data_IF_391804759938
#
_entry.id   IF_391804759938
#
_cell.length_a   1.000
_cell.length_b   1.000
_cell.length_c   1.000
_cell.angle_alpha   90.00
_cell.angle_beta   90.00
_cell.angle_gamma   90.00
#
_symmetry.space_group_name_H-M   'P 1'
#
loop_
_entity.id
_entity.type
_entity.pdbx_description
1 polymer ?
#
# COMPACT_ATOMS: atom_id res chain seq x y z
N UNK A 1 -52.90 38.62 24.38
CA UNK A 1 -52.10 38.70 23.54
C UNK A 1 -52.24 37.17 22.97
N UNK A 2 -53.14 37.00 22.13
CA UNK A 2 -53.77 36.02 21.11
C UNK A 2 -52.52 35.78 19.74
N UNK A 3 -51.78 34.98 19.38
CA UNK A 3 -52.30 33.34 19.01
C UNK A 3 -51.70 33.07 18.15
N UNK A 4 -50.69 31.85 18.06
CA UNK A 4 -50.61 31.24 16.46
C UNK A 4 -49.81 29.74 16.63
N UNK A 5 -50.38 29.11 15.54
CA UNK A 5 -51.07 27.35 15.84
C UNK A 5 -49.87 26.05 15.09
N UNK A 6 -49.87 25.55 15.94
CA UNK A 6 -49.28 23.98 15.20
C UNK A 6 -48.47 23.77 13.71
N UNK A 7 -47.85 22.94 13.30
CA UNK A 7 -48.12 21.33 13.54
C UNK A 7 -46.91 20.28 13.60
N UNK A 8 -46.38 19.26 14.35
CA UNK A 8 -45.43 18.14 13.51
C UNK A 8 -44.41 17.41 14.81
N UNK A 9 -45.10 16.89 15.21
CA UNK A 9 -44.59 15.74 16.38
C UNK A 9 -43.26 15.04 16.07
N UNK A 10 -42.35 14.40 16.82
CA UNK A 10 -41.31 13.65 16.79
C UNK A 10 -40.95 13.34 18.27
N UNK A 11 -41.61 11.21 17.93
CA UNK A 11 -41.59 10.68 18.83
C UNK A 11 -40.55 9.97 19.28
N UNK A 12 -39.53 9.84 20.23
CA UNK A 12 -38.48 8.80 20.91
C UNK A 12 -37.51 8.15 19.85
N UNK A 13 -36.20 8.71 20.51
CA UNK A 13 -35.57 7.27 19.81
C UNK A 13 -35.28 5.77 20.88
N UNK A 14 -35.40 4.74 19.80
CA UNK A 14 -34.99 3.58 20.83
C UNK A 14 -34.10 2.81 19.77
N UNK A 15 -32.94 2.62 20.14
CA UNK A 15 -32.53 1.90 19.92
C UNK A 15 -30.86 2.04 20.28
N UNK A 16 -29.81 1.68 21.04
CA UNK A 16 -28.58 2.08 21.24
C UNK A 16 -27.53 1.34 20.25
N UNK A 17 -26.82 1.81 19.48
CA UNK A 17 -25.74 1.19 18.45
C UNK A 17 -24.69 1.35 19.38
N UNK A 18 -24.11 -0.07 19.91
CA UNK A 18 -23.12 -0.20 20.53
C UNK A 18 -21.47 0.27 19.68
N UNK A 19 -20.82 1.34 19.99
CA UNK A 19 -19.83 1.45 18.97
C UNK A 19 -18.80 0.99 19.62
N UNK A 20 -17.90 -0.36 19.40
CA UNK A 20 -16.64 -0.93 19.72
C UNK A 20 -15.77 -0.16 19.11
N UNK A 21 -14.99 0.55 19.76
CA UNK A 21 -13.78 1.45 19.97
C UNK A 21 -12.62 0.78 20.12
N UNK A 22 -11.70 0.19 19.09
CA UNK A 22 -10.34 -0.10 19.49
C UNK A 22 -9.79 -0.07 17.81
N UNK A 23 -8.07 0.36 17.87
CA UNK A 23 -7.63 0.83 16.68
C UNK A 23 -7.30 -0.28 15.65
N UNK A 24 -8.13 -0.78 14.77
CA UNK A 24 -7.87 -1.91 14.40
C UNK A 24 -8.65 -1.95 13.37
N UNK A 25 -9.99 -0.89 13.14
CA UNK A 25 -11.48 -1.29 12.81
C UNK A 25 -11.94 -0.08 11.99
N UNK A 26 -12.17 0.32 10.83
CA UNK A 26 -12.77 1.74 10.22
C UNK A 26 -14.03 1.16 9.47
N UNK A 27 -15.16 1.55 9.69
CA UNK A 27 -16.78 1.15 8.83
C UNK A 27 -16.71 1.91 8.10
N UNK A 28 -17.50 1.77 6.98
CA UNK A 28 -17.83 2.71 5.77
C UNK A 28 -19.65 2.40 5.74
N UNK A 29 -20.73 2.98 5.96
CA UNK A 29 -21.93 2.95 5.88
C UNK A 29 -22.62 2.60 4.12
N UNK A 30 -22.79 1.25 4.01
CA UNK A 30 -23.20 1.74 2.81
C UNK A 30 -25.29 1.63 2.97
N UNK A 31 -26.13 2.10 1.42
CA UNK A 31 -27.07 2.55 1.89
C UNK A 31 -28.34 1.50 2.36
N UNK A 32 -29.59 1.48 2.22
CA UNK A 32 -30.72 0.53 3.13
C UNK A 32 -30.19 -0.72 2.63
N UNK A 33 -30.23 -2.22 2.53
CA UNK A 33 -30.00 -3.26 1.72
C UNK A 33 -29.01 -3.99 2.00
N UNK A 34 -27.99 -3.98 1.88
CA UNK A 34 -27.00 -4.76 1.83
C UNK A 34 -25.99 -5.02 3.36
N UNK A 35 -25.90 -6.76 3.14
CA UNK A 35 -25.30 -6.85 4.56
C UNK A 35 -24.13 -6.04 5.01
N UNK A 36 -23.53 -5.66 6.18
CA UNK A 36 -22.49 -5.14 6.76
C UNK A 36 -21.25 -6.36 6.31
N UNK A 37 -20.15 -5.75 6.01
CA UNK A 37 -18.78 -6.78 5.98
C UNK A 37 -17.93 -5.93 6.87
N UNK A 38 -17.69 -6.62 7.93
CA UNK A 38 -16.59 -6.10 8.73
C UNK A 38 -15.52 -6.63 8.41
N UNK A 39 -14.61 -6.29 7.60
CA UNK A 39 -13.56 -7.09 7.08
C UNK A 39 -12.36 -6.62 8.38
N UNK A 40 -12.09 -7.04 9.43
CA UNK A 40 -11.11 -7.08 10.92
C UNK A 40 -10.32 -8.07 10.20
N UNK A 41 -9.22 -7.89 9.32
CA UNK A 41 -8.52 -8.92 8.84
C UNK A 41 -7.30 -7.87 8.58
N UNK A 42 -6.03 -8.36 9.22
CA UNK A 42 -4.70 -7.57 8.76
C UNK A 42 -4.58 -7.50 7.25
N UNK A 43 -4.97 -6.08 6.61
CA UNK A 43 -4.55 -6.16 5.05
C UNK A 43 -3.27 -6.17 4.92
N UNK A 44 -2.52 -6.87 3.86
CA UNK A 44 -1.07 -6.88 3.51
C UNK A 44 -1.04 -5.33 2.80
N UNK A 45 -0.09 -4.45 3.34
CA UNK A 45 0.25 -3.42 2.60
C UNK A 45 0.94 -4.09 1.47
N UNK A 46 0.39 -3.77 -0.14
CA UNK A 46 0.59 -4.30 -1.12
C UNK A 46 0.44 -3.30 -2.08
N UNK A 47 0.58 -4.29 -3.68
CA UNK A 47 0.31 -3.78 -4.86
C UNK A 47 -0.36 -5.12 -5.17
N UNK A 48 -1.01 -4.76 -6.25
CA UNK A 48 -1.87 -5.91 -7.57
C UNK A 48 -0.24 -6.91 -8.01
N UNK A 49 -0.95 -7.85 -7.97
CA UNK A 49 0.34 -8.42 -8.47
C UNK A 49 0.64 -8.68 -10.04
N UNK A 50 -0.92 -8.07 -10.84
CA UNK A 50 -0.45 -7.79 -12.23
C UNK A 50 -0.24 -6.61 -12.41
N UNK A 51 0.32 -5.48 -11.75
CA UNK A 51 0.85 -4.20 -11.68
C UNK A 51 2.24 -5.02 -12.59
N UNK A 52 3.24 -4.12 -13.23
CA UNK A 52 4.30 -3.82 -13.43
C UNK A 52 5.60 -3.14 -13.04
N UNK A 53 6.51 -3.75 -13.12
CA UNK A 53 7.73 -2.89 -12.95
C UNK A 53 8.88 -3.23 -14.23
N UNK A 54 9.61 -2.01 -14.25
CA UNK A 54 10.69 -1.71 -15.21
C UNK A 54 11.86 -2.45 -14.44
N UNK A 55 12.18 -3.43 -15.22
CA UNK A 55 13.74 -3.99 -14.48
C UNK A 55 14.89 -3.83 -15.49
N UNK A 56 16.07 -4.13 -15.07
CA UNK A 56 17.59 -3.23 -15.72
C UNK A 56 18.12 -3.86 -16.67
N UNK A 57 17.09 -4.60 -17.50
CA UNK A 57 17.34 -5.01 -18.76
C UNK A 57 16.77 -4.54 -19.85
N UNK A 58 15.65 -3.31 -19.07
CA UNK A 58 14.62 -2.46 -20.27
C UNK A 58 13.28 -3.19 -20.18
N UNK A 59 13.20 -4.44 -19.97
CA UNK A 59 11.60 -4.66 -19.83
C UNK A 59 11.02 -4.80 -18.65
N UNK A 60 9.81 -4.36 -19.30
CA UNK A 60 8.40 -4.50 -18.22
C UNK A 60 8.31 -6.18 -17.78
N UNK A 61 7.79 -5.80 -16.28
CA UNK A 61 7.42 -7.66 -15.96
C UNK A 61 6.64 -7.24 -15.07
N UNK A 62 5.85 -8.71 -14.91
CA UNK A 62 4.59 -8.57 -13.88
C UNK A 62 4.80 -8.80 -12.64
N UNK A 63 4.81 -8.08 -11.44
CA UNK A 63 5.08 -8.13 -10.10
C UNK A 63 5.42 -9.38 -9.52
N UNK A 64 4.40 -10.10 -9.92
CA UNK A 64 3.58 -11.45 -9.47
C UNK A 64 5.01 -12.26 -9.85
N UNK A 65 5.98 -11.90 -11.14
CA UNK A 65 7.00 -12.65 -11.50
C UNK A 65 8.25 -12.29 -10.93
N UNK A 66 8.19 -11.25 -10.08
CA UNK A 66 9.45 -10.50 -9.95
C UNK A 66 9.76 -11.73 -8.75
N UNK A 67 11.20 -12.21 -8.82
CA UNK A 67 12.36 -12.43 -8.27
C UNK A 67 13.13 -12.36 -6.67
N UNK A 68 13.47 -12.56 -5.87
CA UNK A 68 14.82 -12.03 -5.57
C UNK A 68 15.84 -12.14 -6.28
N UNK A 69 16.99 -11.02 -6.72
CA UNK A 69 18.20 -11.21 -6.98
C UNK A 69 17.63 -10.45 -8.60
N UNK A 70 16.23 -10.01 -8.82
CA UNK A 70 16.12 -9.20 -9.83
C UNK A 70 15.93 -7.66 -9.39
N UNK A 71 16.61 -6.83 -10.67
CA UNK A 71 17.04 -5.65 -10.18
C UNK A 71 15.81 -4.55 -11.10
N UNK A 72 15.16 -4.02 -10.19
CA UNK A 72 13.82 -3.21 -10.63
C UNK A 72 14.05 -1.62 -10.49
N UNK A 73 13.22 -1.19 -11.24
CA UNK A 73 13.20 0.18 -11.30
C UNK A 73 12.64 1.19 -9.97
N UNK A 74 13.96 1.84 -9.78
CA UNK A 74 13.75 2.62 -8.30
C UNK A 74 14.14 3.98 -8.29
N UNK A 75 14.06 5.20 -6.85
CA UNK A 75 14.65 6.07 -6.96
C UNK A 75 15.89 6.08 -6.10
N UNK A 76 16.82 6.71 -6.50
CA UNK A 76 18.21 7.32 -5.58
C UNK A 76 17.97 8.26 -4.67
N UNK A 77 19.05 8.11 -4.06
CA UNK A 77 18.87 9.59 -3.02
C UNK A 77 18.82 10.63 -3.68
N UNK A 78 19.51 11.15 -5.25
CA UNK A 78 19.24 12.16 -5.92
C UNK A 78 18.13 12.75 -6.83
N UNK A 79 17.46 11.68 -6.01
CA UNK A 79 15.97 11.46 -6.86
C UNK A 79 15.99 11.10 -8.48
N UNK A 80 16.98 11.08 -9.19
CA UNK A 80 17.27 9.83 -10.10
C UNK A 80 16.84 8.37 -9.94
N UNK A 81 16.22 8.25 -11.12
CA UNK A 81 15.92 6.59 -11.80
C UNK A 81 17.42 6.09 -11.46
N UNK A 82 17.18 4.52 -10.30
CA UNK A 82 18.26 3.35 -10.78
C UNK A 82 17.12 2.25 -10.48
N UNK A 83 18.41 1.97 -10.82
CA UNK A 83 17.91 -0.30 -10.56
C UNK A 83 18.28 -0.44 -9.43
N UNK A 84 17.42 -1.45 -8.45
CA UNK A 84 17.54 -1.74 -7.13
C UNK A 84 17.25 -2.92 -7.20
N UNK A 85 17.96 -3.85 -6.18
CA UNK A 85 17.99 -5.29 -6.48
C UNK A 85 17.19 -5.71 -5.19
N UNK A 86 16.42 -6.68 -5.60
CA UNK A 86 15.07 -7.05 -4.61
C UNK A 86 15.46 -8.03 -3.85
N UNK A 87 15.52 -8.05 -2.64
CA UNK A 87 16.02 -9.01 -1.75
C UNK A 87 15.44 -9.37 -0.87
N UNK A 88 13.92 -9.27 -0.92
CA UNK A 88 12.81 -9.93 -0.18
C UNK A 88 11.30 -9.37 -1.04
N UNK A 89 11.05 -10.95 -1.00
CA UNK A 89 9.24 -10.67 -1.85
C UNK A 89 8.66 -11.10 -0.99
N UNK A 90 7.22 -10.45 -1.06
CA UNK A 90 6.36 -11.13 0.27
C UNK A 90 4.65 -11.39 -0.15
N UNK A 91 4.06 -12.23 0.37
CA UNK A 91 3.18 -12.44 -0.26
C UNK A 91 2.80 -13.54 -1.87
N UNK A 92 4.03 -14.02 -1.60
CA UNK A 92 3.77 -14.79 -3.19
C UNK A 92 2.95 -16.02 -3.30
N UNK A 93 2.20 -16.69 -1.76
CA UNK A 93 1.54 -17.14 -2.30
C UNK A 93 0.13 -17.02 -1.74
N UNK A 94 -0.26 -15.62 -1.79
CA UNK A 94 -2.00 -15.60 -1.73
C UNK A 94 -2.55 -15.83 -2.38
N UNK A 95 -3.23 -16.88 -2.67
CA UNK A 95 -4.40 -17.41 -3.34
C UNK A 95 -5.59 -16.79 -3.34
N UNK A 96 -6.20 -15.52 -2.69
CA UNK A 96 -7.36 -14.83 -2.33
C UNK A 96 -6.84 -13.50 -2.87
N UNK A 97 -8.16 -13.22 -3.73
CA UNK A 97 -7.72 -11.02 -4.12
C UNK A 97 -8.64 -10.53 -3.12
N UNK A 98 -8.15 -9.62 -2.86
CA UNK A 98 -8.14 -8.38 -1.30
C UNK A 98 -8.60 -7.23 -2.14
N UNK A 99 -9.28 -6.68 -1.17
CA UNK A 99 -10.11 -5.31 -1.75
C UNK A 99 -8.81 -4.18 -1.86
N UNK A 100 -8.64 -3.61 -3.14
CA UNK A 100 -7.45 -2.60 -3.24
C UNK A 100 -7.99 -1.39 -3.77
N UNK A 101 -7.40 -0.30 -3.44
CA UNK A 101 -7.22 1.40 -4.56
C UNK A 101 -7.00 1.04 -6.19
N UNK A 102 -7.40 1.60 -6.61
CA UNK A 102 -7.48 1.44 -8.27
C UNK A 102 -7.43 3.29 -8.79
N UNK A 103 -6.09 3.65 -8.37
CA UNK A 103 -6.21 5.12 -9.46
C UNK A 103 -5.26 5.14 -10.57
N UNK A 104 -6.38 6.14 -11.26
CA UNK A 104 -6.37 6.69 -12.67
C UNK A 104 -5.48 7.71 -12.58
N UNK A 105 -4.50 7.95 -13.47
CA UNK A 105 -3.90 8.82 -13.04
C UNK A 105 -3.39 9.20 -14.63
N UNK A 106 -3.14 10.55 -15.00
CA UNK A 106 -3.59 11.00 -16.02
C UNK A 106 -2.35 11.26 -17.16
N UNK A 107 -3.02 10.72 -18.41
CA UNK A 107 -1.81 10.63 -19.20
C UNK A 107 -1.09 8.93 -19.17
N UNK A 108 -1.53 8.20 -18.22
CA UNK A 108 -1.20 6.63 -17.69
C UNK A 108 -1.94 5.83 -18.48
N UNK A 109 -1.85 4.90 -19.08
CA UNK A 109 -2.53 3.47 -19.36
C UNK A 109 -2.95 2.45 -18.84
N UNK A 110 -2.49 2.79 -17.26
CA UNK A 110 -2.88 1.13 -16.83
C UNK A 110 -2.81 2.19 -15.00
N UNK A 111 -3.80 2.34 -14.40
CA UNK A 111 -3.93 2.43 -12.73
C UNK A 111 -2.77 1.78 -12.07
N UNK A 112 -2.59 2.50 -10.81
CA UNK A 112 -1.83 2.06 -10.41
C UNK A 112 -3.05 1.21 -9.09
N UNK A 113 -2.99 -0.28 -8.68
CA UNK A 113 -4.08 -0.91 -7.75
C UNK A 113 -3.03 -1.08 -6.83
N UNK A 114 -3.16 -0.67 -5.65
CA UNK A 114 -2.78 -0.43 -4.38
C UNK A 114 -3.70 -1.04 -3.08
N UNK A 115 -3.25 -1.25 -1.80
CA UNK A 115 -3.65 -1.34 -0.42
C UNK A 115 -3.71 0.03 0.15
N UNK A 116 -5.08 0.83 0.63
CA UNK A 116 -4.55 1.60 1.75
C UNK A 116 -3.64 2.24 2.35
N UNK A 117 -3.01 1.36 3.17
CA UNK A 117 -2.06 1.58 3.93
C UNK A 117 -0.55 1.72 3.11
N UNK A 118 -0.25 1.64 1.57
CA UNK A 118 1.07 1.21 1.28
C UNK A 118 1.03 2.72 1.18
N UNK A 119 2.48 2.93 1.16
CA UNK A 119 3.36 4.39 0.78
C UNK A 119 3.65 4.81 -0.37
N UNK A 120 3.22 5.62 -1.12
CA UNK A 120 3.38 6.68 -2.19
C UNK A 120 3.86 7.49 -2.02
N UNK A 121 4.62 8.36 -2.80
CA UNK A 121 5.75 9.36 -2.90
C UNK A 121 4.80 10.44 -3.90
N UNK A 122 4.88 11.30 -2.57
CA UNK A 122 4.26 13.00 -3.30
C UNK A 122 5.04 13.99 -3.31
N UNK A 123 4.37 15.34 -3.85
CA UNK A 123 4.87 16.07 -3.31
C UNK A 123 5.32 17.09 -2.45
N UNK A 124 6.60 17.40 -1.53
CA UNK A 124 6.37 17.81 -0.53
C UNK A 124 8.05 18.43 -0.50
N UNK A 125 8.15 18.92 1.10
CA UNK A 125 9.17 19.42 1.23
C UNK A 125 10.46 18.55 1.36
N UNK A 126 11.45 17.78 0.49
CA UNK A 126 12.31 16.57 0.66
C UNK A 126 12.18 15.72 -0.23
N UNK A 127 13.35 15.03 -0.06
CA UNK A 127 13.87 13.76 -0.75
C UNK A 127 12.88 12.26 -0.27
N UNK A 128 12.30 12.43 1.08
CA UNK A 128 11.35 11.22 1.42
C UNK A 128 9.72 11.57 2.21
N UNK A 129 9.14 12.78 1.79
CA UNK A 129 7.78 12.93 1.54
C UNK A 129 7.04 12.13 0.92
N UNK A 130 6.10 11.21 1.60
CA UNK A 130 5.18 9.52 1.35
C UNK A 130 3.87 10.14 2.18
N UNK A 131 2.62 9.74 1.59
CA UNK A 131 1.63 9.40 2.57
C UNK A 131 0.80 8.40 2.20
N UNK A 132 0.22 7.77 2.93
CA UNK A 132 -0.91 6.59 2.67
C UNK A 132 -1.37 6.77 1.46
N UNK A 133 -1.77 5.81 0.42
CA UNK A 133 -2.54 5.50 -0.31
C UNK A 133 -4.01 6.29 -0.05
N UNK A 134 -4.61 5.39 0.98
CA UNK A 134 -5.94 6.22 1.54
C UNK A 134 -6.07 7.71 1.96
N UNK A 135 -4.99 7.98 1.88
CA UNK A 135 -4.97 9.75 1.91
C UNK A 135 -5.04 10.32 0.96
N UNK A 136 -4.45 9.93 -0.57
CA UNK A 136 -4.66 10.42 -1.68
C UNK A 136 -5.82 10.45 -1.97
N UNK A 137 -6.30 11.60 -3.07
CA UNK A 137 -7.81 11.91 -3.57
C UNK A 137 -7.69 12.45 -5.17
N UNK A 138 -8.47 12.03 -5.82
CA UNK A 138 -8.39 12.73 -6.63
C UNK A 138 -8.19 14.45 -6.54
N UNK A 139 -7.50 14.99 -7.84
CA UNK A 139 -7.20 16.17 -7.56
C UNK A 139 -5.42 16.27 -7.05
N UNK A 140 -5.22 15.34 -6.07
CA UNK A 140 -3.63 15.38 -5.87
C UNK A 140 -3.40 14.83 -7.14
N UNK A 141 -1.20 15.19 -6.50
CA UNK A 141 0.07 14.49 -7.62
C UNK A 141 0.64 13.78 -6.56
N UNK A 142 1.00 12.30 -7.62
CA UNK A 142 1.99 11.49 -7.37
C UNK A 142 3.01 11.91 -7.95
N UNK A 143 4.30 11.35 -7.63
CA UNK A 143 5.49 10.91 -8.18
C UNK A 143 5.69 9.72 -9.32
N UNK A 144 5.64 9.99 -10.22
CA UNK A 144 6.29 8.90 -11.42
C UNK A 144 7.11 9.29 -12.03
N UNK A 145 7.66 8.11 -13.27
CA UNK A 145 9.06 7.92 -13.86
C UNK A 145 8.36 7.98 -15.03
N UNK A 146 8.42 8.78 -16.04
CA UNK A 146 8.60 8.88 -17.58
C UNK A 146 9.37 8.56 -18.33
N UNK A 147 9.95 8.09 -19.23
CA UNK A 147 11.13 8.44 -19.91
C UNK A 147 12.69 8.89 -19.15
N UNK A 148 12.78 8.17 -18.34
CA UNK A 148 13.86 8.43 -17.25
C UNK A 148 13.63 9.97 -16.20
N UNK A 149 12.55 10.39 -16.79
CA UNK A 149 12.32 11.69 -15.98
C UNK A 149 11.43 11.63 -14.42
N UNK A 150 11.57 12.34 -13.42
CA UNK A 150 10.49 12.08 -12.60
C UNK A 150 9.64 13.42 -12.73
N UNK A 151 8.24 12.95 -12.67
CA UNK A 151 7.30 13.73 -13.23
C UNK A 151 6.28 13.75 -12.06
N UNK A 152 5.88 14.99 -11.80
CA UNK A 152 4.10 15.11 -11.13
C UNK A 152 2.85 14.91 -12.28
N UNK A 153 2.76 13.74 -11.20
CA UNK A 153 0.67 12.96 -12.45
C UNK A 153 -0.20 13.17 -11.76
N UNK A 154 -1.10 13.71 -11.89
CA UNK A 154 -2.18 14.13 -11.00
C UNK A 154 -3.42 12.64 -10.88
N UNK A 155 -3.84 12.70 -9.77
CA UNK A 155 -4.74 11.76 -9.33
C UNK A 155 -6.34 12.11 -10.47
N UNK A 156 -7.03 11.53 -11.26
CA UNK A 156 -8.12 11.91 -11.74
C UNK A 156 -9.13 11.35 -11.09
N UNK A 157 -9.14 9.61 -11.07
CA UNK A 157 -9.72 9.09 -10.67
C UNK A 157 -9.39 7.93 -9.15
N UNK A 158 -10.51 7.65 -8.70
CA UNK A 158 -9.91 6.67 -7.26
C UNK A 158 -11.31 6.00 -7.59
N UNK A 159 -11.09 4.64 -7.96
CA UNK A 159 -12.57 3.39 -7.21
C UNK A 159 -11.67 2.07 -6.69
N UNK A 160 -12.52 1.25 -6.60
CA UNK A 160 -12.08 -0.19 -5.83
C UNK A 160 -12.34 -1.16 -6.91
N UNK A 161 -11.24 -2.07 -6.28
CA UNK A 161 -10.82 -3.52 -7.46
C UNK A 161 -10.35 -5.04 -6.36
N UNK A 162 -10.43 -5.37 -6.83
CA UNK A 162 -10.12 -7.35 -5.89
C UNK A 162 -8.73 -7.25 -6.81
N UNK A 163 -7.57 -7.31 -6.30
CA UNK A 163 -6.90 -8.13 -6.94
C UNK A 163 -6.01 -8.61 -6.15
N UNK A 164 -5.17 -9.55 -6.46
CA UNK A 164 -3.91 -10.59 -5.87
C UNK A 164 -3.04 -9.51 -5.28
N UNK A 165 -2.82 -9.71 -4.08
CA UNK A 165 -1.34 -8.67 -3.41
C UNK A 165 -0.03 -9.33 -3.69
N UNK A 166 0.39 -8.37 -3.90
CA UNK A 166 2.12 -8.63 -4.00
C UNK A 166 2.92 -7.42 -3.38
N UNK A 167 4.06 -7.68 -2.80
CA UNK A 167 5.01 -6.65 -2.47
C UNK A 167 6.17 -7.07 -2.49
N UNK A 168 7.24 -6.19 -2.69
CA UNK A 168 8.85 -6.58 -3.11
C UNK A 168 9.59 -5.51 -2.03
N UNK A 169 10.34 -6.09 -1.61
CA UNK A 169 11.57 -4.78 -0.91
C UNK A 169 13.20 -4.90 -1.92
N UNK A 170 13.06 -3.88 -1.67
CA UNK A 170 14.38 -3.43 -2.52
C UNK A 170 15.62 -3.41 -2.13
N UNK A 171 16.75 -3.08 -2.06
CA UNK A 171 17.93 -3.07 -1.08
C UNK A 171 17.85 -1.29 -0.68
N UNK A 172 17.24 -0.04 -1.27
CA UNK A 172 17.27 0.96 -1.02
C UNK A 172 16.25 1.45 -0.63
N UNK A 173 15.01 0.35 -0.67
CA UNK A 173 13.41 0.61 0.11
C UNK A 173 12.88 1.58 -0.72
N UNK A 174 12.99 1.79 -1.91
CA UNK A 174 12.37 2.56 -3.11
C UNK A 174 12.07 1.30 -4.14
N UNK A 175 10.22 1.79 -4.71
CA UNK A 175 9.83 1.06 -5.78
C UNK A 175 9.28 1.86 -6.82
N UNK A 176 9.51 1.33 -8.06
CA UNK A 176 8.21 1.97 -9.13
C UNK A 176 7.37 1.15 -9.77
N UNK A 177 6.17 0.59 -9.29
CA UNK A 177 4.93 0.59 -9.62
C UNK A 177 4.40 0.75 -10.68
N UNK A 178 4.14 0.70 -12.12
CA UNK A 178 3.06 1.27 -12.96
C UNK A 178 3.65 2.50 -13.47
N UNK A 179 5.18 2.31 -12.90
CA UNK A 179 5.37 3.88 -13.32
C UNK A 179 5.58 4.83 -12.40
N UNK A 180 4.60 4.63 -10.99
CA UNK A 180 4.44 5.23 -9.83
C UNK A 180 5.65 5.85 -9.11
N UNK A 181 5.96 6.59 -8.39
CA UNK A 181 7.30 6.15 -7.24
C UNK A 181 6.50 5.67 -5.80
N UNK A 182 6.84 4.83 -5.18
CA UNK A 182 6.65 4.21 -4.33
C UNK A 182 7.82 3.59 -3.10
N UNK A 183 7.32 3.48 -1.91
CA UNK A 183 8.55 2.66 -0.71
C UNK A 183 7.98 1.55 -0.86
N UNK A 184 9.16 0.84 -0.58
CA UNK A 184 8.72 -0.81 -0.32
C UNK A 184 7.89 -0.81 1.12
N UNK A 185 7.73 0.10 1.69
CA UNK A 185 7.09 0.18 3.14
C UNK A 185 5.47 0.66 3.08
N UNK A 186 4.81 0.40 4.16
CA UNK A 186 3.48 0.67 4.25
C UNK A 186 3.19 1.29 5.83
N UNK A 187 1.77 2.53 5.75
CA UNK A 187 1.46 3.37 7.02
C UNK A 187 1.37 2.32 8.31
N UNK A 188 1.50 1.19 8.52
CA UNK A 188 1.44 -0.14 9.60
C UNK A 188 2.37 0.31 10.76
N UNK A 189 1.88 1.02 11.49
CA UNK A 189 2.60 0.86 12.56
C UNK A 189 2.84 -0.70 13.45
N UNK A 190 3.78 -1.46 13.27
CA UNK A 190 3.95 -3.03 13.58
C UNK A 190 4.35 -2.53 14.82
N UNK A 191 4.09 -2.51 15.97
CA UNK A 191 4.27 -2.54 17.44
C UNK A 191 3.99 -0.87 17.58
N UNK A 192 3.69 0.00 17.15
CA UNK A 192 3.93 1.50 17.03
C UNK A 192 4.97 1.92 16.77
N UNK A 193 5.36 1.15 15.86
CA UNK A 193 7.01 1.74 15.33
C UNK A 193 6.47 2.27 13.79
N UNK A 194 6.90 3.53 13.85
CA UNK A 194 6.78 4.71 12.06
C UNK A 194 8.14 3.99 10.99
N UNK A 195 7.67 3.86 9.46
CA UNK A 195 8.80 3.63 8.47
C UNK A 195 9.99 3.58 9.08
N UNK A 196 10.56 4.36 9.62
CA UNK A 196 12.25 4.70 9.48
C UNK A 196 12.84 3.49 10.54
N UNK A 197 11.45 2.86 11.72
CA UNK A 197 12.21 1.99 12.12
C UNK A 197 11.67 0.52 11.68
N UNK A 198 11.32 0.33 10.87
CA UNK A 198 10.88 -0.94 9.52
C UNK A 198 12.37 -0.42 9.22
N UNK A 199 12.57 0.45 8.41
CA UNK A 199 14.12 0.39 7.20
C UNK A 199 14.99 -0.31 8.52
N UNK A 200 15.19 0.06 9.65
CA UNK A 200 16.06 -0.40 10.82
C UNK A 200 15.93 -1.90 11.05
N UNK A 201 14.52 -2.73 11.56
CA UNK A 201 14.13 -3.87 11.65
C UNK A 201 14.73 -4.84 10.07
N UNK A 202 14.58 -4.47 8.83
CA UNK A 202 15.03 -4.92 7.60
C UNK A 202 16.49 -4.79 7.68
N UNK A 203 17.15 -4.07 8.16
CA UNK A 203 18.97 -3.90 7.91
C UNK A 203 19.42 -4.90 8.14
N UNK A 204 19.43 -6.08 9.51
CA UNK A 204 20.45 -7.22 9.71
C UNK A 204 20.02 -7.34 8.51
N UNK A 205 18.75 -7.71 7.83
CA UNK A 205 18.14 -9.21 6.87
C UNK A 205 19.09 -8.44 5.60
N UNK A 206 19.07 -7.37 5.35
CA UNK A 206 19.68 -6.77 4.44
C UNK A 206 21.13 -7.76 4.55
N UNK A 207 21.41 -6.55 5.60
CA UNK A 207 23.09 -7.21 5.62
C UNK A 207 23.36 -8.61 5.33
N UNK A 208 22.68 -9.78 6.35
CA UNK A 208 22.66 -11.08 5.65
C UNK A 208 22.29 -11.45 4.05
N UNK A 209 21.80 -11.13 3.71
CA UNK A 209 21.50 -10.97 2.24
C UNK A 209 22.94 -10.73 1.34
N UNK A 210 23.50 -9.61 2.29
CA UNK A 210 24.64 -9.15 1.39
C UNK A 210 26.08 -10.00 1.43
N UNK A 211 25.45 -10.57 2.52
CA UNK A 211 27.10 -11.65 2.60
C UNK A 211 26.30 -13.34 2.12
N UNK A 212 25.51 -13.49 1.04
CA UNK A 212 25.19 -14.39 0.88
C UNK A 212 24.31 -15.02 1.23
N UNK A 213 23.61 -14.98 2.67
CA UNK A 213 22.90 -16.14 3.26
C UNK A 213 21.84 -15.83 3.05
N UNK A 214 20.98 -15.73 1.47
CA UNK A 214 19.56 -16.35 1.16
C UNK A 214 18.92 -17.13 1.65
N UNK A 215 19.58 -18.06 2.17
CA UNK A 215 18.87 -18.79 2.74
C UNK A 215 18.06 -18.43 4.05
N UNK A 216 19.26 -18.15 4.60
CA UNK A 216 18.57 -17.60 6.22
C UNK A 216 18.21 -16.56 6.18
N UNK A 217 18.05 -15.46 5.29
CA UNK A 217 16.66 -14.29 5.26
C UNK A 217 15.63 -15.14 5.04
N UNK A 218 15.24 -15.85 3.90
CA UNK A 218 14.07 -16.76 3.70
C UNK A 218 13.40 -17.50 4.92
N UNK A 219 14.41 -17.99 5.41
CA UNK A 219 14.05 -18.85 6.64
C UNK A 219 13.50 -17.97 8.16
N UNK A 220 14.43 -17.08 7.91
CA UNK A 220 13.76 -15.50 8.68
C UNK A 220 12.43 -15.01 8.32
N UNK A 221 11.93 -14.58 7.11
CA UNK A 221 10.74 -14.56 6.59
C UNK A 221 9.79 -15.52 6.78
N UNK A 222 9.99 -16.62 6.24
CA UNK A 222 9.21 -17.72 6.68
C UNK A 222 8.89 -17.93 8.33
N UNK A 223 9.99 -17.73 9.25
CA UNK A 223 9.50 -17.68 10.71
C UNK A 223 8.67 -16.72 11.12
N UNK A 224 8.87 -15.47 10.67
CA UNK A 224 8.56 -14.04 11.06
C UNK A 224 7.14 -14.28 10.84
N UNK A 225 6.81 -14.87 9.27
CA UNK A 225 5.33 -15.02 8.55
C UNK A 225 4.69 -15.94 9.19
N UNK A 226 5.02 -17.35 9.94
CA UNK A 226 4.59 -18.16 10.64
C UNK A 226 4.27 -17.39 11.96
N UNK A 227 5.10 -17.13 12.36
CA UNK A 227 4.44 -16.49 13.99
C UNK A 227 2.95 -15.23 13.42
N UNK A 228 2.97 -14.28 12.73
CA UNK A 228 2.28 -13.35 12.72
C UNK A 228 0.93 -13.89 12.17
N UNK A 229 1.34 -15.25 11.42
CA UNK A 229 -0.06 -15.42 10.33
C UNK A 229 -0.55 -16.64 11.73
N UNK A 230 0.03 -17.14 12.43
CA UNK A 230 -0.98 -18.15 13.60
C UNK A 230 -0.91 -17.52 15.26
N UNK A 231 -0.58 -16.07 15.05
CA UNK A 231 -1.19 -15.47 16.01
C UNK A 231 -2.10 -14.49 16.12
N UNK A 232 -3.18 -14.78 14.85
CA UNK A 232 -4.56 -14.16 14.56
C UNK A 232 -5.46 -15.54 14.59
N UNK A 233 -4.91 -16.22 14.54
CA UNK A 233 -5.92 -17.58 14.74
C UNK A 233 -6.78 -17.93 16.20
#
# INVERSE_FOLDING_TARGET
>A
MVGFYMDGACSAPALSNVTVNNSKCSQIMPAPGRYFMIDCRQKPACFSSEAWVLTSSGRRRRLGDIQVGDRVQSIGDDGKPVFSEVFLVQHINEARAVSMMSLELAGMDTPLVVTPDHYLRIPGDGCESYTAASSVQPGDHVYTIREGKMELVLVEEISWTRALPRNIHTMNDRVVINGVAASCFASRRVMGLEIMQMKLLLSPLKLLYRFGLHRTVSWIDSFVHRIYVNSFK
#
